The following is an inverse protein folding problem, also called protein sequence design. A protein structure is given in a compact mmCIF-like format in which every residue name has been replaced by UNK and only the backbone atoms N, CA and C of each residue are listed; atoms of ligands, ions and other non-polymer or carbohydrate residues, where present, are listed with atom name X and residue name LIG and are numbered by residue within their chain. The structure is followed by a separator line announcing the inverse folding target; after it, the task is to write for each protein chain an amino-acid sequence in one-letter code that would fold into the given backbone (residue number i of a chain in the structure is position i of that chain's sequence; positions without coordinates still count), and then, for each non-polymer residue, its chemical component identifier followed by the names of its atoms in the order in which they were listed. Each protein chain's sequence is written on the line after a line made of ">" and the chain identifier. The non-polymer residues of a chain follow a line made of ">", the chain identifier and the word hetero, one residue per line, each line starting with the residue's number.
data_IF_090497720611
#
_entry.id   IF_090497720611
#
_cell.length_a   1.000
_cell.length_b   1.000
_cell.length_c   1.000
_cell.angle_alpha   90.00
_cell.angle_beta   90.00
_cell.angle_gamma   90.00
#
_symmetry.space_group_name_H-M   'P 1'
#
loop_
_entity.id
_entity.type
_entity.pdbx_description
1 polymer ?
#
# COMPACT_ATOMS: atom_id res chain seq x y z
N UNK A 1 25.85 30.73 0.85
CA UNK A 1 26.11 29.89 2.14
C UNK A 1 25.77 28.18 2.30
N UNK A 2 26.50 27.73 1.74
CA UNK A 2 25.88 26.33 1.78
C UNK A 2 25.77 25.59 3.46
N UNK A 3 24.58 25.33 3.70
CA UNK A 3 24.31 25.27 5.43
C UNK A 3 24.65 23.60 5.37
N UNK A 4 25.42 23.24 5.72
CA UNK A 4 26.51 22.43 6.45
C UNK A 4 25.58 21.64 7.76
N UNK A 5 24.16 21.13 7.37
CA UNK A 5 23.31 20.48 8.23
C UNK A 5 24.08 19.19 8.48
N UNK A 6 25.18 19.47 9.53
CA UNK A 6 25.79 18.62 10.03
C UNK A 6 24.73 18.15 11.27
N UNK A 7 24.74 16.77 10.97
CA UNK A 7 23.55 16.19 12.18
C UNK A 7 24.32 16.31 13.32
N UNK A 8 24.07 16.25 14.29
CA UNK A 8 24.98 16.60 15.44
C UNK A 8 25.03 15.24 15.97
N UNK A 9 26.60 14.76 16.02
CA UNK A 9 26.13 13.59 16.70
C UNK A 9 25.83 13.68 18.20
N UNK A 10 25.90 14.44 18.68
CA UNK A 10 25.12 14.72 20.19
C UNK A 10 23.68 14.68 20.08
N UNK A 11 22.88 14.35 19.26
CA UNK A 11 21.68 14.19 19.32
C UNK A 11 20.96 12.57 19.44
N UNK A 12 22.35 11.84 19.02
CA UNK A 12 21.94 10.53 19.53
C UNK A 12 22.90 9.82 20.01
N UNK A 13 22.61 9.62 21.25
CA UNK A 13 23.71 8.96 22.24
C UNK A 13 24.22 7.45 21.62
N UNK A 14 25.60 7.40 22.48
CA UNK A 14 26.20 5.76 22.18
C UNK A 14 25.22 4.85 21.72
N UNK A 15 24.05 4.69 21.78
CA UNK A 15 23.57 3.15 21.62
C UNK A 15 23.40 3.14 19.78
N UNK A 16 24.10 2.46 19.88
CA UNK A 16 23.96 1.67 18.38
C UNK A 16 22.13 1.28 17.87
N UNK A 17 21.87 1.65 16.75
CA UNK A 17 20.40 1.00 16.96
C UNK A 17 20.39 0.13 15.34
N UNK A 18 20.01 -1.11 15.65
CA UNK A 18 19.44 -1.90 15.12
C UNK A 18 18.26 -2.19 13.99
N UNK A 19 18.68 -2.19 12.62
CA UNK A 19 17.08 -1.98 11.95
C UNK A 19 17.54 -2.76 10.93
N UNK A 20 16.21 -3.24 9.94
CA UNK A 20 16.25 -4.01 8.69
C UNK A 20 15.50 -3.77 7.71
N UNK A 21 16.01 -3.32 6.15
CA UNK A 21 15.20 -2.58 5.27
C UNK A 21 14.77 -3.63 4.47
N UNK A 22 13.50 -3.31 4.27
CA UNK A 22 12.48 -4.52 3.76
C UNK A 22 11.86 -3.53 2.51
N UNK A 23 11.06 -4.23 1.23
CA UNK A 23 10.52 -4.10 0.65
C UNK A 23 9.22 -4.99 -0.04
N UNK A 24 8.12 -4.40 -0.14
CA UNK A 24 7.47 -4.60 -0.74
C UNK A 24 6.91 -4.01 -1.94
N UNK A 25 6.83 -4.61 -3.10
CA UNK A 25 6.77 -4.51 -4.67
C UNK A 25 7.39 -2.66 -5.24
N UNK A 26 8.50 -2.60 -4.61
CA UNK A 26 9.14 -1.36 -4.43
C UNK A 26 8.83 -0.84 -3.72
N UNK A 27 8.01 -0.53 -2.85
CA UNK A 27 7.58 0.29 -1.78
C UNK A 27 8.48 0.15 -0.52
N UNK A 28 9.58 0.65 -0.03
CA UNK A 28 10.49 0.02 0.83
C UNK A 28 10.42 1.19 2.33
N UNK A 29 10.54 0.15 3.39
CA UNK A 29 10.99 1.04 4.37
C UNK A 29 11.86 0.10 5.60
N UNK A 30 12.19 1.14 6.36
CA UNK A 30 13.41 0.78 7.46
C UNK A 30 12.39 0.09 8.96
N UNK A 31 12.65 -1.19 9.41
CA UNK A 31 11.69 -1.93 10.72
C UNK A 31 13.21 -1.61 11.90
N UNK A 32 12.60 -1.34 12.63
CA UNK A 32 13.12 -1.68 13.64
C UNK A 32 11.95 -2.43 15.06
N UNK A 33 12.72 -3.60 15.28
CA UNK A 33 12.05 -4.11 16.58
C UNK A 33 12.56 -3.59 17.82
N UNK A 34 11.66 -3.01 18.07
CA UNK A 34 10.95 -2.44 19.45
C UNK A 34 10.88 -3.23 21.10
N UNK A 35 10.62 -4.84 20.54
CA UNK A 35 10.36 -5.69 21.69
C UNK A 35 11.71 -5.32 22.09
N UNK A 36 13.26 -5.11 21.70
CA UNK A 36 14.35 -5.63 22.52
C UNK A 36 14.94 -3.86 22.48
N UNK A 37 14.35 -2.98 21.54
CA UNK A 37 15.14 -1.30 21.67
C UNK A 37 14.03 -0.50 22.02
N UNK A 38 14.91 0.20 22.17
CA UNK A 38 13.76 1.86 22.15
C UNK A 38 14.15 2.85 21.49
N UNK A 39 13.28 3.41 20.61
CA UNK A 39 13.49 4.36 19.77
C UNK A 39 12.37 5.97 20.31
N UNK A 40 13.35 6.54 20.69
CA UNK A 40 13.08 7.90 21.05
C UNK A 40 12.38 9.11 20.25
N UNK A 41 12.05 9.74 20.12
CA UNK A 41 11.39 10.68 19.02
C UNK A 41 11.67 9.86 17.73
N UNK A 42 10.85 8.99 17.18
CA UNK A 42 10.41 8.52 16.30
C UNK A 42 10.31 8.83 14.91
N UNK A 43 9.87 10.11 14.87
CA UNK A 43 9.43 11.32 14.07
C UNK A 43 10.85 11.82 13.38
N UNK A 44 12.01 12.18 14.20
CA UNK A 44 13.37 12.37 13.67
C UNK A 44 13.86 11.36 13.12
N UNK A 45 13.76 10.05 13.65
CA UNK A 45 14.75 9.12 13.08
C UNK A 45 13.98 8.59 11.83
N UNK A 46 12.50 8.83 11.49
CA UNK A 46 11.59 8.27 10.16
C UNK A 46 12.47 9.54 9.46
N UNK A 47 12.68 10.91 9.72
CA UNK A 47 12.93 11.49 8.24
C UNK A 47 14.41 11.69 8.59
N UNK A 48 15.53 10.88 8.95
CA UNK A 48 16.99 10.90 9.19
C UNK A 48 17.08 9.43 8.39
N UNK A 49 16.34 8.37 8.70
CA UNK A 49 16.79 7.21 7.73
C UNK A 49 16.43 7.19 6.67
N UNK A 50 14.68 7.98 6.35
CA UNK A 50 14.60 7.52 4.71
C UNK A 50 15.21 8.98 4.12
N UNK A 51 16.03 9.43 4.46
CA UNK A 51 16.70 10.32 3.57
C UNK A 51 17.65 9.64 2.71
N UNK A 52 17.46 9.60 1.63
CA UNK A 52 18.22 8.48 0.50
C UNK A 52 19.71 9.25 0.02
N UNK A 53 20.04 10.56 0.57
CA UNK A 53 21.75 10.42 0.71
C UNK A 53 22.27 10.66 1.66
N UNK A 54 22.16 11.70 2.73
CA UNK A 54 22.01 11.29 4.30
C UNK A 54 22.19 9.87 5.05
N UNK A 55 21.03 9.46 4.35
CA UNK A 55 20.81 8.54 5.65
C UNK A 55 20.48 6.92 5.14
N UNK A 56 20.17 5.69 5.38
CA UNK A 56 19.81 4.91 4.61
C UNK A 56 19.09 4.66 3.39
N UNK A 57 18.34 5.72 3.58
CA UNK A 57 17.02 5.88 2.12
C UNK A 57 15.81 5.11 2.51
N UNK A 58 14.84 5.68 2.79
CA UNK A 58 13.64 4.52 2.67
C UNK A 58 12.23 5.48 2.22
N UNK A 59 10.94 4.52 2.16
CA UNK A 59 9.97 5.96 1.92
C UNK A 59 8.77 6.01 3.48
N UNK A 60 9.85 5.06 4.57
CA UNK A 60 9.47 5.45 6.12
C UNK A 60 9.83 4.78 6.91
N UNK A 61 10.00 4.89 8.01
CA UNK A 61 9.99 4.27 9.40
C UNK A 61 9.07 3.16 9.69
N UNK A 62 9.56 1.92 10.02
CA UNK A 62 8.14 1.10 10.71
C UNK A 62 8.86 0.94 11.96
N UNK A 63 7.79 0.58 13.00
CA UNK A 63 8.33 0.29 14.56
C UNK A 63 7.63 -0.67 14.61
N UNK A 64 7.80 -1.96 15.11
CA UNK A 64 7.43 -3.19 15.69
C UNK A 64 7.29 -3.05 17.26
N UNK A 65 6.26 -3.10 17.52
CA UNK A 65 5.83 -3.17 19.24
C UNK A 65 5.60 -3.94 19.91
N UNK A 66 5.44 -4.27 21.20
CA UNK A 66 4.42 -5.36 21.93
C UNK A 66 3.24 -4.67 21.48
N UNK A 67 2.20 -5.34 21.52
CA UNK A 67 0.60 -5.05 21.92
C UNK A 67 -0.11 -5.55 23.49
N UNK A 68 -1.20 -5.16 23.69
CA UNK A 68 -1.85 -5.65 24.67
C UNK A 68 -3.38 -6.01 23.74
N UNK A 69 -3.43 -6.08 22.84
CA UNK A 69 -4.61 -6.32 22.24
C UNK A 69 -4.39 -7.26 21.03
N UNK A 70 -3.15 -7.46 20.43
CA UNK A 70 -3.26 -8.17 19.46
C UNK A 70 -1.68 -8.99 19.55
N UNK A 71 -1.09 -9.44 18.53
CA UNK A 71 0.40 -10.33 18.84
C UNK A 71 1.41 -9.30 18.43
N UNK A 72 1.50 -8.49 17.89
CA UNK A 72 2.45 -7.16 17.73
C UNK A 72 1.58 -5.69 17.13
N UNK A 73 2.41 -4.88 17.25
CA UNK A 73 1.76 -3.61 17.41
C UNK A 73 2.78 -2.94 16.43
N UNK A 74 2.24 -2.52 15.10
CA UNK A 74 2.82 -1.30 14.28
C UNK A 74 2.78 0.14 14.43
N UNK A 75 3.98 1.16 14.39
CA UNK A 75 3.87 2.42 14.03
C UNK A 75 4.47 2.46 12.69
N UNK A 76 3.68 3.80 11.77
CA UNK A 76 4.81 3.87 10.55
C UNK A 76 5.33 5.11 10.54
N UNK A 77 5.58 5.71 10.39
CA UNK A 77 6.01 6.98 10.29
C UNK A 77 6.71 7.17 8.46
N UNK A 78 6.21 8.61 8.13
CA UNK A 78 6.34 8.97 6.73
C UNK A 78 7.80 9.74 6.59
N UNK A 79 8.40 9.93 5.37
CA UNK A 79 10.08 10.01 5.23
C UNK A 79 9.79 11.75 5.94
N UNK A 80 8.62 12.33 6.18
CA UNK A 80 8.52 13.98 6.71
C UNK A 80 8.98 13.59 8.06
N UNK A 81 8.37 12.66 8.65
CA UNK A 81 8.32 12.33 10.48
C UNK A 81 6.73 12.31 10.81
N UNK A 82 5.77 12.59 9.85
CA UNK A 82 4.32 12.84 10.50
C UNK A 82 4.08 11.31 10.51
N UNK A 83 3.38 10.53 11.41
CA UNK A 83 2.97 9.26 11.95
C UNK A 83 1.56 8.72 10.81
N UNK A 84 1.68 7.79 10.61
CA UNK A 84 0.34 7.68 9.45
C UNK A 84 -0.19 6.34 9.45
N UNK A 85 -1.46 6.18 9.59
CA UNK A 85 -2.51 4.97 9.78
C UNK A 85 -2.37 3.62 9.45
N UNK A 86 -1.92 3.50 8.08
CA UNK A 86 -1.78 2.31 7.92
C UNK A 86 -1.22 2.33 6.51
N UNK A 87 -0.35 1.76 6.07
CA UNK A 87 0.28 1.04 4.47
C UNK A 87 0.10 -0.18 4.47
N UNK A 88 -0.37 -0.83 3.37
CA UNK A 88 -0.65 -2.45 3.26
C UNK A 88 1.00 -2.51 2.78
N UNK A 89 1.62 -2.36 2.27
CA UNK A 89 3.00 -2.86 1.76
C UNK A 89 3.99 -2.93 3.06
N UNK A 90 3.54 -1.86 4.17
CA UNK A 90 4.16 -2.21 5.58
C UNK A 90 4.16 -2.80 6.02
N UNK A 91 2.73 -3.18 6.61
CA UNK A 91 1.70 -4.35 7.40
C UNK A 91 2.40 -5.88 6.67
N UNK A 92 2.81 -5.89 5.21
CA UNK A 92 2.78 -7.41 5.05
C UNK A 92 4.61 -7.70 5.47
N UNK A 93 5.44 -6.60 5.24
CA UNK A 93 6.64 -6.64 5.90
C UNK A 93 6.95 -7.19 7.15
N UNK A 94 5.64 -6.58 8.05
CA UNK A 94 6.13 -6.69 9.52
C UNK A 94 5.16 -8.26 9.96
N UNK A 95 4.53 -8.74 8.95
CA UNK A 95 4.15 -10.19 9.16
C UNK A 95 5.11 -11.05 8.63
N UNK A 96 5.83 -10.65 7.79
CA UNK A 96 7.34 -11.71 7.34
C UNK A 96 8.32 -11.49 8.24
N UNK A 97 8.40 -10.06 8.64
CA UNK A 97 9.46 -10.25 9.92
C UNK A 97 9.15 -11.13 11.16
N UNK A 98 8.16 -10.94 11.91
CA UNK A 98 8.50 -11.39 13.34
C UNK A 98 8.28 -12.76 12.89
N UNK A 99 7.88 -13.61 11.86
CA UNK A 99 8.19 -14.94 11.44
C UNK A 99 9.40 -15.37 11.59
N UNK A 100 9.82 -14.28 10.48
CA UNK A 100 11.51 -14.96 9.88
C UNK A 100 12.58 -14.67 10.92
N UNK A 101 12.65 -13.77 11.75
CA UNK A 101 13.33 -13.51 12.61
C UNK A 101 12.90 -14.36 14.06
N UNK A 102 11.75 -15.19 14.22
CA UNK A 102 11.55 -16.10 15.13
C UNK A 102 10.64 -15.60 16.35
N UNK A 103 10.37 -14.09 15.96
CA UNK A 103 9.53 -13.61 16.83
C UNK A 103 7.95 -14.16 17.25
N UNK A 104 7.53 -15.34 16.38
CA UNK A 104 6.52 -15.84 16.47
C UNK A 104 6.45 -17.16 15.87
N UNK A 105 5.87 -18.16 15.48
CA UNK A 105 5.72 -19.54 14.68
C UNK A 105 4.46 -19.70 14.35
N UNK A 106 3.13 -18.83 14.65
CA UNK A 106 1.82 -18.91 14.10
C UNK A 106 1.85 -17.96 12.93
N UNK A 107 1.12 -18.45 11.79
CA UNK A 107 0.82 -18.42 10.25
C UNK A 107 0.13 -16.81 10.10
N UNK A 108 -1.21 -17.28 11.52
CA UNK A 108 -2.58 -16.36 11.58
C UNK A 108 -1.90 -15.14 12.34
N UNK A 109 -2.16 -14.16 12.61
CA UNK A 109 -1.52 -12.71 13.10
C UNK A 109 -2.10 -11.60 13.03
N UNK A 110 -2.24 -11.21 14.10
CA UNK A 110 -3.65 -9.93 14.21
C UNK A 110 -1.95 -8.75 14.77
N UNK A 111 -2.08 -7.69 13.52
CA UNK A 111 -1.14 -6.68 14.15
C UNK A 111 -2.05 -5.32 14.58
N UNK A 112 -1.97 -4.85 15.56
CA UNK A 112 -2.59 -3.55 16.28
C UNK A 112 -1.88 -2.53 15.22
N UNK A 113 -2.50 -1.05 14.46
CA UNK A 113 -2.46 -0.24 13.69
C UNK A 113 -3.09 0.80 13.97
N UNK A 114 -2.26 2.11 14.09
CA UNK A 114 -3.36 3.15 14.05
C UNK A 114 -4.72 2.95 13.47
N UNK A 115 -5.08 2.30 12.48
CA UNK A 115 -6.46 2.28 11.39
C UNK A 115 -6.90 1.35 12.07
N UNK A 116 -7.03 0.87 13.24
CA UNK A 116 -7.15 -0.74 14.38
C UNK A 116 -6.26 -1.95 13.84
N UNK A 117 -7.10 -3.13 14.46
CA UNK A 117 -5.81 -4.45 14.31
C UNK A 117 -6.75 -5.18 12.90
N UNK A 118 -5.57 -5.73 12.35
CA UNK A 118 -5.52 -6.00 11.11
C UNK A 118 -5.26 -7.76 11.10
N UNK A 119 -5.50 -8.39 10.58
CA UNK A 119 -4.82 -10.31 10.50
C UNK A 119 -4.35 -10.07 9.24
N UNK A 120 -3.29 -10.69 9.61
CA UNK A 120 -2.46 -11.73 8.30
C UNK A 120 -2.34 -13.13 8.15
N UNK A 121 -2.02 -13.73 7.10
CA UNK A 121 -2.58 -15.02 6.64
C UNK A 121 -1.02 -15.13 6.47
N UNK A 122 0.07 -15.96 6.94
CA UNK A 122 1.35 -16.13 6.12
C UNK A 122 1.38 -17.42 5.25
N UNK A 123 1.92 -17.49 4.36
CA UNK A 123 2.28 -19.14 3.81
C UNK A 123 3.96 -18.73 4.10
N UNK A 124 3.73 -19.80 4.52
CA UNK A 124 5.49 -20.17 5.24
C UNK A 124 5.98 -21.39 3.65
N UNK A 125 7.05 -21.20 3.19
CA UNK A 125 7.81 -22.36 2.69
C UNK A 125 9.13 -21.98 3.20
N UNK A 126 9.93 -23.53 3.43
CA UNK A 126 11.00 -24.10 3.61
C UNK A 126 11.54 -22.96 5.05
N UNK A 127 10.66 -22.71 6.11
CA UNK A 127 10.89 -22.19 7.16
C UNK A 127 10.91 -20.54 7.06
N UNK A 128 10.73 -20.14 5.58
CA UNK A 128 10.62 -18.37 6.03
C UNK A 128 9.06 -18.20 4.94
N UNK A 129 8.64 -16.91 5.70
CA UNK A 129 7.45 -16.55 5.00
C UNK A 129 7.72 -16.41 3.23
N UNK A 130 6.79 -17.12 2.43
CA UNK A 130 7.03 -16.35 1.29
C UNK A 130 5.88 -15.29 0.55
N UNK A 131 4.80 -15.69 1.27
CA UNK A 131 3.46 -15.05 0.98
C UNK A 131 2.68 -14.57 1.96
N UNK A 132 2.43 -13.32 2.06
CA UNK A 132 0.95 -12.85 3.18
C UNK A 132 0.33 -12.16 2.31
N UNK A 133 -1.04 -12.46 2.90
CA UNK A 133 -2.14 -12.25 2.97
C UNK A 133 -2.79 -11.03 3.95
N UNK A 134 -3.66 -10.05 3.41
CA UNK A 134 -4.13 -9.16 4.14
C UNK A 134 -5.48 -9.06 3.93
N UNK A 135 -6.30 -9.02 4.69
CA UNK A 135 -7.92 -8.78 4.78
C UNK A 135 -8.20 -7.21 4.74
N UNK A 136 -8.81 -6.41 3.42
CA UNK A 136 -8.67 -4.98 2.51
C UNK A 136 -9.79 -4.55 3.52
N UNK A 137 -11.05 -5.74 3.88
CA UNK A 137 -12.44 -5.28 3.97
C UNK A 137 -13.11 -5.41 2.93
N UNK A 138 -14.63 -4.79 3.48
CA UNK A 138 -15.45 -4.85 1.95
C UNK A 138 -15.23 -3.63 1.30
N UNK A 139 -15.72 -3.43 -0.49
CA UNK A 139 -15.35 -2.58 -1.09
C UNK A 139 -16.42 -1.73 -1.14
N UNK A 140 -16.69 -0.48 -0.67
CA UNK A 140 -17.68 0.71 -0.91
C UNK A 140 -18.16 1.02 -2.27
N UNK A 141 -19.26 0.93 -2.93
CA UNK A 141 -19.77 0.94 -3.97
C UNK A 141 -20.30 2.52 -4.03
N UNK A 142 -21.48 2.74 -2.82
CA UNK A 142 -21.64 4.20 -2.98
C UNK A 142 -21.14 5.57 -3.18
N UNK A 143 -21.22 6.00 -4.32
CA UNK A 143 -20.55 7.28 -4.43
C UNK A 143 -20.19 8.64 -3.75
N UNK A 144 -21.53 8.68 -2.84
CA UNK A 144 -21.39 9.54 -1.91
C UNK A 144 -20.59 9.07 -0.39
N UNK A 145 -20.19 8.20 -0.72
CA UNK A 145 -19.47 7.04 0.22
C UNK A 145 -17.87 6.73 -0.38
N UNK A 146 -17.77 6.83 -1.50
CA UNK A 146 -16.68 7.08 -2.04
C UNK A 146 -16.11 9.05 -2.47
N UNK A 147 -16.68 9.79 -2.06
CA UNK A 147 -16.85 11.69 -2.36
C UNK A 147 -16.98 11.37 -3.71
N UNK A 148 -17.73 10.84 -4.35
CA UNK A 148 -17.97 11.22 -5.90
C UNK A 148 -18.84 11.76 -6.13
N UNK A 149 -19.48 12.88 -6.80
CA UNK A 149 -20.51 14.12 -6.94
C UNK A 149 -21.05 13.20 -8.43
N UNK A 150 -22.33 12.00 -7.93
CA UNK A 150 -22.87 12.11 -8.56
C UNK A 150 -24.14 10.95 -7.81
N UNK A 151 -25.45 11.70 -8.76
CA UNK A 151 -26.51 11.22 -8.04
C UNK A 151 -26.92 10.13 -8.02
N UNK A 152 -26.45 9.02 -8.78
CA UNK A 152 -26.72 7.37 -8.90
C UNK A 152 -26.01 6.67 -7.65
N UNK A 153 -27.06 5.60 -7.41
CA UNK A 153 -26.83 4.42 -6.50
C UNK A 153 -25.18 3.57 -6.67
N UNK A 154 -24.63 4.19 -8.03
CA UNK A 154 -22.93 3.43 -8.08
C UNK A 154 -22.54 4.10 -9.50
N UNK A 155 -21.45 4.32 -9.39
CA UNK A 155 -20.98 4.99 -10.22
C UNK A 155 -19.62 3.62 -11.20
N UNK A 156 -20.45 2.95 -11.66
CA UNK A 156 -20.36 1.41 -12.43
C UNK A 156 -20.33 1.81 -13.86
N UNK A 157 -18.77 1.68 -14.94
CA UNK A 157 -18.97 1.51 -16.07
C UNK A 157 -19.33 3.18 -16.58
N UNK A 158 -19.58 4.50 -16.01
CA UNK A 158 -19.88 5.46 -16.48
C UNK A 158 -18.97 6.32 -17.02
N UNK A 159 -19.15 6.91 -18.16
CA UNK A 159 -18.51 7.74 -18.92
C UNK A 159 -17.86 8.94 -18.61
N UNK A 160 -16.97 9.14 -18.47
CA UNK A 160 -15.85 10.38 -17.79
C UNK A 160 -14.97 10.70 -18.98
N UNK A 161 -15.68 12.58 -19.07
CA UNK A 161 -14.44 12.70 -19.89
C UNK A 161 -13.54 13.43 -19.11
N UNK A 162 -12.33 13.04 -19.49
CA UNK A 162 -11.09 13.82 -19.01
C UNK A 162 -10.13 14.26 -19.90
N UNK A 163 -9.84 15.64 -20.22
CA UNK A 163 -8.96 15.91 -21.07
C UNK A 163 -9.42 15.43 -22.07
N UNK A 164 -10.38 15.77 -23.33
CA UNK A 164 -10.90 15.67 -24.14
C UNK A 164 -11.04 14.12 -24.54
N UNK A 165 -10.81 12.93 -23.78
CA UNK A 165 -11.24 11.82 -23.93
C UNK A 165 -12.21 11.42 -22.88
N UNK A 166 -12.61 10.28 -23.06
CA UNK A 166 -14.10 9.50 -22.23
C UNK A 166 -13.36 8.25 -22.33
N UNK A 167 -13.62 8.00 -20.80
CA UNK A 167 -13.10 6.90 -20.25
C UNK A 167 -14.32 6.08 -19.61
N UNK A 168 -14.52 4.91 -19.44
CA UNK A 168 -15.56 4.27 -19.23
C UNK A 168 -14.90 3.58 -17.73
N UNK A 169 -15.95 4.57 -16.64
CA UNK A 169 -15.23 4.46 -14.84
C UNK A 169 -15.79 3.74 -14.36
N UNK A 170 -15.43 3.20 -13.49
CA UNK A 170 -15.87 2.53 -12.20
C UNK A 170 -15.28 3.44 -10.72
N UNK A 171 -15.78 3.32 -9.84
CA UNK A 171 -15.72 4.10 -8.60
C UNK A 171 -15.79 3.13 -7.29
N UNK A 172 -14.34 3.19 -7.19
CA UNK A 172 -14.71 2.47 -5.12
C UNK A 172 -14.05 3.15 -4.37
N UNK A 173 -14.40 2.66 -3.27
CA UNK A 173 -13.47 2.96 -2.33
C UNK A 173 -13.14 1.84 -1.26
N UNK A 174 -12.35 1.55 -1.19
CA UNK A 174 -11.37 0.46 0.33
C UNK A 174 -11.22 1.76 1.63
N UNK A 175 -11.34 2.32 2.09
CA UNK A 175 -11.56 3.08 2.61
C UNK A 175 -10.59 4.50 2.30
N UNK A 176 -10.30 4.73 0.88
CA UNK A 176 -9.91 5.97 0.50
C UNK A 176 -10.32 5.89 -0.84
N UNK A 177 -10.71 7.23 -1.75
CA UNK A 177 -11.80 7.29 -3.04
C UNK A 177 -10.63 6.43 -4.41
N UNK A 178 -11.12 5.65 -5.31
CA UNK A 178 -10.46 5.09 -6.35
C UNK A 178 -10.99 5.09 -7.67
N UNK A 179 -10.48 5.26 -9.03
CA UNK A 179 -11.21 5.19 -9.89
C UNK A 179 -10.55 4.29 -11.05
N UNK A 180 -11.23 3.28 -11.35
CA UNK A 180 -10.20 2.26 -12.28
C UNK A 180 -11.05 2.66 -14.02
N UNK A 181 -10.73 3.33 -14.97
CA UNK A 181 -10.04 2.56 -16.07
C UNK A 181 -9.78 1.97 -16.92
N UNK A 182 -10.72 0.77 -17.88
CA UNK A 182 -10.42 -0.24 -18.50
C UNK A 182 -9.41 0.41 -19.68
N UNK A 183 -8.67 0.54 -20.12
CA UNK A 183 -7.57 0.67 -21.47
C UNK A 183 -6.89 -0.28 -22.23
N UNK A 184 -6.72 -0.63 -23.76
CA UNK A 184 -6.15 -1.14 -24.75
C UNK A 184 -5.05 -1.68 -23.68
N UNK A 185 -3.93 -0.74 -23.37
CA UNK A 185 -2.47 -0.79 -23.60
C UNK A 185 -1.92 0.17 -22.32
N UNK A 186 -1.41 -0.18 -21.02
CA UNK A 186 -1.27 0.28 -19.68
C UNK A 186 0.06 1.08 -19.75
N UNK A 187 1.01 0.02 -21.06
CA UNK A 187 2.34 0.63 -21.03
C UNK A 187 2.80 1.31 -21.55
N UNK A 188 2.06 2.08 -22.88
CA UNK A 188 2.13 3.11 -23.88
C UNK A 188 1.06 4.21 -22.94
N UNK A 189 0.04 3.60 -22.23
CA UNK A 189 -0.46 4.98 -21.84
C UNK A 189 0.17 5.99 -21.15
N UNK A 190 -0.44 7.50 -21.67
CA UNK A 190 0.15 8.70 -21.30
C UNK A 190 -0.16 9.27 -19.76
N UNK A 191 0.33 8.75 -18.57
CA UNK A 191 -0.17 8.68 -17.47
C UNK A 191 0.05 9.77 -16.80
N UNK A 192 1.07 10.25 -17.41
CA UNK A 192 1.33 11.73 -16.96
C UNK A 192 1.08 12.83 -17.15
N UNK A 193 -0.12 12.70 -18.49
CA UNK A 193 -1.21 13.40 -18.94
C UNK A 193 -2.38 13.07 -18.32
N UNK A 194 -3.24 12.16 -18.20
CA UNK A 194 -4.09 11.24 -18.09
C UNK A 194 -4.68 11.07 -15.94
N UNK A 195 -3.31 10.82 -15.74
CA UNK A 195 -3.09 10.98 -14.37
C UNK A 195 -3.90 11.72 -13.64
N UNK A 196 -3.08 13.06 -13.17
CA UNK A 196 -3.13 14.67 -12.79
C UNK A 196 -4.70 14.99 -12.49
N UNK A 197 -5.33 14.73 -14.24
CA UNK A 197 -6.38 15.20 -14.76
C UNK A 197 -7.50 14.46 -14.17
N UNK A 198 -7.04 12.98 -13.79
CA UNK A 198 -8.46 12.42 -13.51
C UNK A 198 -8.53 12.34 -11.88
N UNK A 199 -6.75 12.92 -11.27
CA UNK A 199 -6.91 13.20 -9.15
C UNK A 199 -8.30 14.24 -9.55
N UNK A 200 -7.85 14.88 -10.13
CA UNK A 200 -8.60 16.15 -9.79
C UNK A 200 -9.91 16.50 -10.57
N UNK A 201 -10.29 15.84 -11.19
CA UNK A 201 -11.61 15.88 -11.76
C UNK A 201 -12.95 16.36 -11.50
N UNK A 202 -13.56 17.39 -11.42
CA UNK A 202 -14.24 18.12 -10.91
C UNK A 202 -15.54 16.94 -9.62
N UNK A 203 -15.78 15.88 -10.26
CA UNK A 203 -16.95 14.97 -9.78
C UNK A 203 -16.05 14.53 -8.47
N UNK A 204 -14.81 14.41 -8.03
CA UNK A 204 -13.60 14.05 -6.96
C UNK A 204 -13.62 14.91 -6.05
N UNK A 205 -14.64 15.61 -5.48
CA UNK A 205 -14.42 16.63 -4.06
C UNK A 205 -13.15 16.68 -3.19
N UNK A 206 -12.75 15.05 -3.38
CA UNK A 206 -11.37 14.66 -2.06
C UNK A 206 -10.47 14.18 -3.16
N UNK A 207 -10.63 14.99 -4.60
CA UNK A 207 -9.63 13.64 -5.27
C UNK A 207 -9.22 12.24 -4.98
N UNK A 208 -8.60 12.20 -6.33
CA UNK A 208 -9.25 10.40 -6.49
C UNK A 208 -7.93 9.62 -6.49
N UNK A 209 -7.66 9.05 -6.37
CA UNK A 209 -6.65 7.49 -7.38
C UNK A 209 -6.99 7.02 -8.64
N UNK A 210 -6.53 6.87 -9.40
CA UNK A 210 -6.61 6.72 -10.90
C UNK A 210 -6.04 5.47 -11.19
N UNK A 211 -6.68 4.10 -11.38
CA UNK A 211 -6.33 3.40 -11.87
C UNK A 211 -6.33 3.06 -13.33
N UNK A 212 -5.74 2.76 -14.17
CA UNK A 212 -5.84 2.46 -15.65
C UNK A 212 -5.30 0.80 -15.99
N UNK A 213 -6.25 0.26 -15.95
CA UNK A 213 -5.72 -1.30 -15.94
C UNK A 213 -6.78 -1.62 -17.44
N UNK A 214 -5.94 -2.49 -17.82
CA UNK A 214 -5.56 -3.51 -19.38
C UNK A 214 -6.07 -5.11 -18.71
N UNK A 215 -6.97 -5.89 -19.09
CA UNK A 215 -7.52 -6.85 -19.28
C UNK A 215 -6.75 -7.83 -19.87
N UNK A 216 -5.98 -8.79 -19.43
CA UNK A 216 -5.31 -9.92 -20.18
C UNK A 216 -5.53 -11.20 -20.49
N UNK A 217 -6.49 -11.58 -19.31
CA UNK A 217 -7.66 -12.37 -19.51
C UNK A 217 -8.13 -12.60 -18.54
N UNK A 218 -9.50 -13.54 -18.53
CA UNK A 218 -10.25 -13.62 -16.91
C UNK A 218 -9.61 -13.48 -15.59
N UNK A 219 -8.46 -13.96 -15.15
CA UNK A 219 -7.75 -14.41 -14.18
C UNK A 219 -6.48 -12.99 -13.87
N UNK A 220 -6.20 -12.68 -15.26
CA UNK A 220 -4.79 -11.84 -14.96
C UNK A 220 -5.43 -10.04 -15.90
N UNK A 221 -4.99 -9.30 -14.59
CA UNK A 221 -5.08 -7.90 -15.44
C UNK A 221 -3.86 -7.06 -15.01
N UNK A 222 -3.53 -5.80 -15.79
CA UNK A 222 -2.33 -5.39 -15.75
C UNK A 222 -2.58 -3.81 -15.33
N UNK A 223 -2.05 -3.58 -14.75
CA UNK A 223 -2.29 -1.66 -14.32
C UNK A 223 -1.08 -0.90 -14.36
N UNK A 224 -1.23 -0.15 -14.27
CA UNK A 224 -0.74 1.04 -13.44
C UNK A 224 -1.43 2.35 -13.03
N UNK A 225 -1.22 3.11 -11.97
CA UNK A 225 -2.01 3.82 -10.90
C UNK A 225 -1.18 5.22 -10.77
N UNK A 226 -1.96 6.29 -10.67
CA UNK A 226 -1.92 8.13 -10.53
C UNK A 226 -2.23 7.90 -9.17
N UNK A 227 -1.36 7.99 -7.93
CA UNK A 227 -2.08 8.05 -6.56
C UNK A 227 -1.99 9.22 -6.57
N UNK A 228 -3.33 9.56 -5.32
CA UNK A 228 -3.47 10.59 -4.86
C UNK A 228 -2.54 11.38 -4.21
N UNK A 229 -2.17 12.70 -4.56
CA UNK A 229 -1.00 13.71 -3.94
C UNK A 229 0.35 12.96 -4.08
N UNK A 230 0.14 12.07 -4.91
CA UNK A 230 1.76 11.55 -5.20
C UNK A 230 2.33 11.43 -6.79
N UNK A 231 1.51 10.92 -7.22
CA UNK A 231 1.93 10.37 -8.73
C UNK A 231 1.91 9.45 -9.25
N UNK A 232 2.45 8.93 -10.02
CA UNK A 232 2.84 7.03 -10.45
C UNK A 232 3.30 7.08 -9.75
N UNK A 233 3.06 5.68 -9.08
CA UNK A 233 3.87 4.39 -8.12
C UNK A 233 3.92 3.05 -8.96
N UNK A 234 4.71 2.82 -8.42
CA UNK A 234 5.23 1.30 -8.54
C UNK A 234 4.23 0.29 -8.23
N UNK A 235 3.31 0.25 -6.94
CA UNK A 235 2.53 -0.72 -6.72
C UNK A 235 1.47 0.10 -5.82
N UNK A 236 0.34 0.13 -5.84
CA UNK A 236 -0.83 0.49 -5.12
C UNK A 236 -1.78 -0.53 -4.83
N UNK A 237 -2.11 -1.40 -3.40
CA UNK A 237 -2.45 -2.47 -2.84
C UNK A 237 -3.54 -2.00 -3.16
N UNK A 238 -4.35 -0.68 -2.77
CA UNK A 238 -6.01 -1.21 -2.62
C UNK A 238 -6.35 -0.55 -4.64
N UNK A 239 -5.37 -0.18 -4.96
CA UNK A 239 -5.91 0.07 -6.79
C UNK A 239 -5.98 -1.43 -7.44
N UNK A 240 -5.20 -2.63 -6.91
CA UNK A 240 -5.63 -4.03 -7.13
C UNK A 240 -6.46 -4.25 -6.91
N UNK A 241 -7.25 -4.18 -5.65
CA UNK A 241 -8.64 -4.79 -5.57
C UNK A 241 -9.60 -3.65 -6.22
N UNK A 242 -9.57 -2.44 -6.44
CA UNK A 242 -10.34 -1.91 -6.92
C UNK A 242 -10.30 -2.43 -8.22
N UNK A 243 -9.42 -2.51 -8.78
CA UNK A 243 -8.86 -2.96 -10.42
C UNK A 243 -9.57 -4.03 -10.64
N UNK A 244 -10.18 -5.60 -9.49
CA UNK A 244 -10.31 -6.45 -9.64
C UNK A 244 -11.81 -6.19 -9.38
N UNK A 245 -12.47 -5.50 -8.73
CA UNK A 245 -14.10 -5.46 -8.60
C UNK A 245 -14.04 -4.64 -9.42
N UNK A 246 -13.35 -3.51 -10.29
CA UNK A 246 -14.28 -2.90 -11.36
C UNK A 246 -14.29 -3.98 -12.13
N UNK A 247 -13.49 -4.56 -12.59
CA UNK A 247 -13.26 -5.71 -13.92
C UNK A 247 -14.20 -6.90 -13.34
N UNK A 248 -15.00 -7.54 -12.19
CA UNK A 248 -16.03 -7.92 -11.66
C UNK A 248 -17.42 -7.73 -12.16
N UNK A 249 -17.57 -6.08 -11.58
CA UNK A 249 -18.68 -5.63 -11.62
C UNK A 249 -19.33 -4.99 -13.22
N UNK A 250 -17.78 -5.67 -14.21
CA UNK A 250 -18.45 -5.26 -15.87
C UNK A 250 -17.93 -6.17 -16.68
N UNK A 251 -17.74 -7.30 -15.82
CA UNK A 251 -17.94 -8.52 -16.53
C UNK A 251 -16.59 -8.87 -17.16
N UNK A 252 -16.27 -8.30 -16.80
CA UNK A 252 -14.17 -8.37 -17.52
C UNK A 252 -13.52 -9.77 -16.77
N UNK A 253 -13.53 -9.68 -15.43
CA UNK A 253 -12.66 -11.05 -14.99
C UNK A 253 -13.14 -11.90 -13.61
N UNK A 254 -12.67 -12.48 -13.11
CA UNK A 254 -13.28 -13.23 -12.42
C UNK A 254 -12.39 -12.69 -10.76
N UNK A 255 -13.54 -13.21 -9.60
CA UNK A 255 -13.14 -12.66 -8.26
C UNK A 255 -11.77 -12.81 -7.95
N UNK A 256 -11.17 -13.83 -8.42
CA UNK A 256 -9.63 -14.23 -7.93
C UNK A 256 -8.67 -13.71 -9.31
N UNK A 257 -7.85 -12.61 -9.31
CA UNK A 257 -7.47 -12.44 -10.45
C UNK A 257 -5.87 -12.34 -9.65
N UNK A 258 -5.01 -12.37 -10.92
CA UNK A 258 -3.64 -11.51 -10.77
C UNK A 258 -3.92 -10.41 -11.17
N UNK A 259 -3.11 -9.11 -10.44
CA UNK A 259 -3.12 -7.86 -11.08
C UNK A 259 -1.35 -7.70 -11.20
N UNK A 260 -0.73 -7.29 -12.43
CA UNK A 260 0.46 -7.29 -12.56
C UNK A 260 0.18 -5.50 -12.26
N UNK A 261 1.41 -4.97 -11.58
CA UNK A 261 2.04 -3.85 -11.49
C UNK A 261 3.75 -3.21 -11.60
N UNK A 262 3.83 -2.43 -12.06
CA UNK A 262 5.25 -2.17 -12.12
C UNK A 262 6.24 -2.95 -11.29
N UNK A 263 5.79 -2.50 -9.98
CA UNK A 263 6.31 -3.22 -8.50
C UNK A 263 6.37 -4.88 -8.35
N UNK A 264 5.17 -5.41 -9.67
CA UNK A 264 5.10 -6.65 -9.47
C UNK A 264 3.73 -7.47 -9.29
N UNK A 265 3.51 -8.12 -8.47
CA UNK A 265 2.09 -9.00 -9.00
C UNK A 265 1.50 -8.94 -7.26
N UNK A 266 0.40 -8.77 -7.57
CA UNK A 266 -0.49 -9.12 -6.11
C UNK A 266 -1.64 -9.85 -6.49
N UNK A 267 -1.79 -11.28 -5.69
CA UNK A 267 -2.82 -11.49 -5.73
C UNK A 267 -4.17 -11.42 -5.18
N UNK A 268 -5.76 -11.13 -5.86
CA UNK A 268 -6.71 -10.49 -5.34
C UNK A 268 -7.72 -11.50 -5.02
N UNK A 269 -8.63 -11.89 -3.86
CA UNK A 269 -9.81 -12.89 -3.79
C UNK A 269 -10.67 -11.79 -3.57
N UNK A 270 -11.70 -11.33 -4.58
CA UNK A 270 -12.61 -11.08 -4.04
C UNK A 270 -14.19 -11.90 -3.24
N UNK A 271 -14.11 -12.69 -2.10
CA UNK A 271 -14.77 -13.67 -1.71
C UNK A 271 -16.19 -13.15 -1.86
N UNK A 272 -17.03 -13.93 -2.30
CA UNK A 272 -18.27 -14.38 -2.82
C UNK A 272 -19.03 -14.52 -1.53
N UNK A 273 -18.72 -15.09 -0.31
CA UNK A 273 -19.21 -15.72 0.86
C UNK A 273 -19.49 -14.56 2.10
N UNK A 274 -18.07 -13.37 2.04
CA UNK A 274 -17.67 -12.86 3.23
C UNK A 274 -18.27 -11.22 2.90
N UNK A 275 -17.95 -11.28 0.67
CA UNK A 275 -18.04 -10.04 0.54
C UNK A 275 -16.80 -9.13 0.58
N UNK A 276 -15.52 -9.75 1.37
CA UNK A 276 -14.10 -9.38 2.02
C UNK A 276 -13.56 -9.75 0.67
N UNK A 277 -12.47 -8.62 1.04
CA UNK A 277 -11.26 -8.92 -0.19
C UNK A 277 -9.84 -9.51 0.64
N UNK A 278 -9.47 -10.40 0.26
CA UNK A 278 -8.26 -10.44 0.59
C UNK A 278 -6.79 -10.39 -0.49
N UNK A 279 -5.99 -9.60 -0.40
CA UNK A 279 -4.57 -9.07 -0.82
C UNK A 279 -3.88 -10.10 -0.71
N UNK A 280 -2.90 -10.95 -1.28
CA UNK A 280 -1.80 -11.55 -0.73
C UNK A 280 -0.76 -11.12 -1.84
N UNK A 281 0.51 -11.15 -1.50
CA UNK A 281 1.46 -10.32 -2.02
C UNK A 281 2.90 -11.10 -1.16
N UNK A 282 4.09 -10.66 -1.31
CA UNK A 282 5.55 -10.75 -1.16
C UNK A 282 6.10 -9.93 -0.17
N UNK A 283 6.87 -10.17 0.24
CA UNK A 283 7.32 -9.10 0.93
C UNK A 283 9.24 -9.47 1.18
N UNK A 284 10.06 -8.75 0.81
CA UNK A 284 11.68 -9.14 0.54
C UNK A 284 11.99 -8.14 1.72
N UNK A 285 12.99 -9.36 2.32
CA UNK A 285 14.12 -8.63 3.19
C UNK A 285 15.34 -7.61 2.30
N UNK A 286 15.64 -6.39 2.58
CA UNK A 286 16.92 -6.53 1.80
C UNK A 286 17.87 -6.22 1.99
N UNK A 287 18.29 -5.65 3.54
CA UNK A 287 19.56 -5.97 4.76
C UNK A 287 19.15 -5.78 5.45
N UNK A 288 20.08 -5.82 6.51
CA UNK A 288 20.27 -5.81 7.90
C UNK A 288 21.39 -4.70 8.34
N UNK A 289 21.01 -3.58 9.04
CA UNK A 289 22.14 -2.28 9.42
C UNK A 289 22.08 -2.62 11.06
N UNK A 290 23.34 -1.85 11.21
CA UNK A 290 23.25 -0.79 12.56
C UNK A 290 23.78 0.59 12.65
N UNK A 291 23.09 1.39 12.99
CA UNK A 291 23.70 3.08 13.15
C UNK A 291 24.15 3.87 14.42
#
# INVERSE_FOLDING_TARGET
>A
MISTRRWPSSVWGKMKMKFTKMQALGNDYIYINCLNQVVDNPSKWAVFLSNRHYGVGSDGLVLILPSEKADFRMRMFNPDGTEAEICGNALRSVGKYVYDYGLTKESSLSIETLAGIRTLELTVKNGLVSMISADMGIPVLEPLKIPVDFPGDAYVEQPLKVDGRVFMATAVSMGNPHVVAFIDDVDTFPLARYGPAMEHHKIFPKKVNAEFAQVIDRNTLKMRVWERSTGETLACGTGCCVSVVGGVLTGRCERKAVVRQIGGELYIDWDAGSGHIFLTGPSERVFDGEI
#
